data_IF_537970302094
#
_entry.id   IF_537970302094
#
_cell.length_a   1.000
_cell.length_b   1.000
_cell.length_c   1.000
_cell.angle_alpha   90.00
_cell.angle_beta   90.00
_cell.angle_gamma   90.00
#
_symmetry.space_group_name_H-M   'P 1'
#
loop_
_entity.id
_entity.type
_entity.pdbx_description
1 polymer ?
#
# COMPACT_ATOMS: atom_id res chain seq x y z
N UNK A 1 2.82 -4.00 18.15
CA UNK A 1 3.09 -5.41 17.51
C UNK A 1 1.81 -5.71 17.01
N UNK A 2 1.36 -6.15 15.91
CA UNK A 2 0.14 -6.13 14.93
C UNK A 2 0.01 -7.31 14.27
N UNK A 3 -0.75 -8.35 14.57
CA UNK A 3 -0.82 -9.63 13.67
C UNK A 3 -2.41 -9.50 13.09
N UNK A 4 -1.96 -9.53 12.09
CA UNK A 4 -3.64 -8.93 10.46
C UNK A 4 -3.32 -9.88 9.59
N UNK A 5 -4.41 -10.49 9.32
CA UNK A 5 -5.26 -11.30 8.59
C UNK A 5 -5.15 -10.54 7.07
N UNK A 6 -4.16 -11.30 5.88
CA UNK A 6 -3.85 -10.54 5.12
C UNK A 6 -3.62 -11.69 3.88
N UNK A 7 -3.01 -11.38 2.87
CA UNK A 7 -2.53 -11.51 1.16
C UNK A 7 -1.59 -11.08 1.07
N UNK A 8 -0.52 -11.75 0.55
CA UNK A 8 0.48 -11.56 -0.61
C UNK A 8 -0.01 -11.43 -1.71
N UNK A 9 0.25 -10.23 -2.95
CA UNK A 9 -0.58 -10.71 -4.13
C UNK A 9 0.39 -10.76 -5.41
N UNK A 10 1.30 -10.73 -4.94
CA UNK A 10 2.62 -11.32 -5.83
C UNK A 10 3.48 -12.43 -5.57
N UNK A 11 2.96 -13.46 -4.54
CA UNK A 11 3.81 -14.40 -4.16
C UNK A 11 5.06 -14.35 -4.05
N UNK A 12 5.42 -12.81 -3.58
CA UNK A 12 7.11 -12.68 -2.94
C UNK A 12 7.27 -12.77 -1.78
N UNK A 13 8.20 -13.85 -1.07
CA UNK A 13 8.68 -13.89 0.23
C UNK A 13 8.25 -12.50 1.02
N UNK A 14 7.45 -12.73 2.54
CA UNK A 14 7.23 -11.59 3.14
C UNK A 14 8.68 -11.70 4.62
N UNK A 15 9.56 -11.04 4.27
CA UNK A 15 10.88 -10.70 5.58
C UNK A 15 11.43 -8.92 4.97
N UNK A 16 10.33 -8.42 5.55
CA UNK A 16 10.60 -7.15 5.61
C UNK A 16 11.17 -6.28 6.60
N UNK A 17 12.18 -4.96 6.63
CA UNK A 17 12.70 -4.42 6.87
C UNK A 17 12.61 -2.72 6.35
N UNK A 18 11.95 -2.33 7.11
CA UNK A 18 11.90 -0.66 6.70
C UNK A 18 11.56 0.35 7.38
N UNK A 19 11.51 1.43 7.04
CA UNK A 19 10.57 3.11 8.09
C UNK A 19 9.47 3.18 6.88
N UNK A 20 8.29 2.81 7.57
CA UNK A 20 6.75 3.66 7.64
C UNK A 20 6.88 4.55 6.84
N UNK A 21 6.05 4.71 5.25
CA UNK A 21 5.87 6.00 4.56
C UNK A 21 4.34 5.72 4.48
N UNK A 22 3.15 6.34 5.16
CA UNK A 22 2.14 5.76 4.79
C UNK A 22 1.40 6.99 4.37
N UNK A 23 -0.21 6.61 3.84
CA UNK A 23 -1.13 7.91 3.56
C UNK A 23 -2.10 7.50 2.31
N UNK A 24 -2.67 8.27 1.91
CA UNK A 24 -3.48 8.35 1.11
C UNK A 24 -2.33 8.01 -0.78
N UNK A 25 -3.54 7.53 -1.27
CA UNK A 25 -3.05 7.17 -2.57
C UNK A 25 -2.98 8.12 -3.69
N UNK A 26 -4.30 9.05 -3.87
CA UNK A 26 -4.66 10.14 -4.74
C UNK A 26 -3.92 11.32 -4.37
N UNK A 27 -3.36 11.49 -2.80
CA UNK A 27 -2.41 12.39 -2.15
C UNK A 27 -1.17 12.42 -2.45
N UNK A 28 -0.77 10.85 -2.47
CA UNK A 28 1.07 10.98 -3.04
C UNK A 28 0.87 11.16 -4.52
N UNK A 29 0.36 10.67 -5.31
CA UNK A 29 -0.26 11.00 -6.48
C UNK A 29 -0.22 12.55 -6.93
N UNK A 30 -0.87 13.15 -6.29
CA UNK A 30 -1.04 14.74 -6.80
C UNK A 30 0.43 15.05 -6.39
N UNK A 31 1.25 14.83 -5.43
CA UNK A 31 2.77 15.28 -4.90
C UNK A 31 3.34 15.14 -6.23
N UNK A 32 3.65 14.10 -7.42
CA UNK A 32 4.36 13.65 -8.32
C UNK A 32 4.93 14.56 -9.14
N UNK A 33 6.19 14.66 -9.32
CA UNK A 33 6.78 15.65 -9.97
C UNK A 33 6.96 16.90 -9.11
N UNK A 34 6.69 17.36 -7.98
CA UNK A 34 6.97 17.87 -7.05
C UNK A 34 8.01 18.31 -6.31
N UNK A 35 8.47 19.58 -5.55
CA UNK A 35 9.59 19.71 -4.59
C UNK A 35 8.72 18.31 -3.29
N UNK A 36 7.87 18.38 -2.94
CA UNK A 36 7.47 17.66 -1.47
C UNK A 36 7.18 16.09 -2.07
N UNK A 37 7.29 15.62 -3.72
CA UNK A 37 7.28 14.14 -3.61
C UNK A 37 8.05 13.09 -2.90
N UNK A 38 8.03 12.29 -2.07
CA UNK A 38 8.44 11.77 -0.60
C UNK A 38 9.95 10.88 -1.80
N UNK A 39 10.87 10.79 -0.54
CA UNK A 39 11.62 9.60 -1.48
C UNK A 39 11.10 7.96 -0.37
N UNK A 40 10.95 7.24 -1.07
CA UNK A 40 10.44 5.60 -1.31
C UNK A 40 11.99 4.98 -0.52
N UNK A 41 13.12 5.50 -0.71
CA UNK A 41 14.54 4.76 0.04
C UNK A 41 14.15 4.11 1.09
N UNK A 42 14.10 2.88 1.48
CA UNK A 42 14.19 2.34 2.89
C UNK A 42 13.06 2.35 3.23
N UNK A 43 11.75 2.18 2.76
CA UNK A 43 10.07 2.42 3.18
C UNK A 43 9.83 1.70 2.45
N UNK A 44 9.03 1.15 3.69
CA UNK A 44 7.52 0.61 3.30
C UNK A 44 6.61 1.24 3.30
N UNK A 45 5.53 1.07 1.98
CA UNK A 45 4.78 1.94 1.66
C UNK A 45 3.11 1.65 1.96
N UNK A 46 2.83 1.94 2.75
CA UNK A 46 1.40 1.60 3.10
C UNK A 46 0.11 2.88 2.55
N UNK A 47 -0.24 2.60 1.93
CA UNK A 47 -1.72 2.86 0.75
C UNK A 47 -2.88 2.82 1.30
N UNK A 48 -4.04 3.34 0.52
CA UNK A 48 -5.20 3.70 1.07
C UNK A 48 -5.61 4.59 -0.24
N UNK A 49 -7.30 4.77 0.08
CA UNK A 49 -8.05 5.59 -0.30
C UNK A 49 -9.61 4.95 0.01
N UNK A 50 -10.38 6.54 -0.56
CA UNK A 50 -11.42 5.97 -0.57
C UNK A 50 -12.70 7.04 -1.97
N UNK A 51 -13.85 6.22 -1.75
CA UNK A 51 -14.25 7.19 -3.17
C UNK A 51 -14.19 6.82 -3.88
N UNK A 52 -13.09 6.02 -4.37
CA UNK A 52 -12.57 6.26 -5.93
C UNK A 52 -12.97 5.04 -6.71
N UNK A 53 -13.47 5.47 -8.01
CA UNK A 53 -13.78 4.66 -9.03
C UNK A 53 -12.31 3.50 -9.22
N UNK A 54 -12.59 2.69 -8.90
CA UNK A 54 -11.32 1.49 -9.62
C UNK A 54 -10.38 1.83 -10.64
N UNK A 55 -10.96 2.64 -11.77
CA UNK A 55 -10.05 3.03 -12.74
C UNK A 55 -9.11 4.03 -12.34
N UNK A 56 -9.85 5.30 -11.65
CA UNK A 56 -9.19 6.58 -10.74
C UNK A 56 -8.14 5.96 -9.55
N UNK A 57 -7.98 4.65 -9.23
CA UNK A 57 -7.27 4.11 -8.36
C UNK A 57 -5.83 3.64 -9.15
N UNK A 58 -6.15 2.51 -10.24
CA UNK A 58 -5.27 2.13 -11.06
C UNK A 58 -4.81 3.34 -11.51
N UNK A 59 -5.55 4.67 -12.11
CA UNK A 59 -4.39 5.58 -12.78
C UNK A 59 -3.66 6.55 -12.17
N UNK A 60 -3.67 6.38 -10.63
CA UNK A 60 -3.05 7.00 -9.13
C UNK A 60 -2.13 6.06 -9.53
N UNK A 61 -1.87 4.64 -9.29
CA UNK A 61 -0.83 3.46 -9.26
C UNK A 61 -0.26 3.95 -10.39
N UNK A 62 -0.91 3.92 -11.29
CA UNK A 62 0.41 4.33 -12.45
C UNK A 62 1.01 5.07 -12.66
N UNK A 63 0.51 5.95 -12.05
CA UNK A 63 1.11 7.61 -12.24
C UNK A 63 2.52 7.39 -11.43
N UNK A 64 2.39 6.90 -10.01
CA UNK A 64 3.24 6.70 -8.61
C UNK A 64 4.38 5.75 -9.74
N UNK A 65 3.75 4.65 -10.33
CA UNK A 65 5.00 3.77 -11.08
C UNK A 65 5.56 4.23 -12.00
N UNK A 66 5.03 5.20 -13.06
CA UNK A 66 6.04 5.38 -14.05
C UNK A 66 6.90 6.86 -13.29
N UNK A 67 6.74 7.05 -12.18
CA UNK A 67 7.57 8.29 -11.37
C UNK A 67 8.70 7.66 -10.64
N UNK A 68 8.53 6.56 -10.50
CA UNK A 68 9.76 5.77 -9.75
C UNK A 68 9.93 5.75 -8.51
N UNK A 69 8.15 5.81 -8.11
CA UNK A 69 7.84 6.16 -6.36
C UNK A 69 8.34 4.17 -5.93
N UNK A 70 7.89 3.82 -6.95
CA UNK A 70 8.32 2.10 -5.70
C UNK A 70 9.99 1.38 -6.45
N UNK A 71 10.26 2.33 -6.94
CA UNK A 71 11.65 1.78 -7.39
C UNK A 71 12.97 1.14 -5.98
N UNK A 72 13.05 2.34 -5.32
CA UNK A 72 13.84 1.93 -4.02
C UNK A 72 12.69 1.72 -2.34
N UNK A 73 11.30 1.50 -2.61
CA UNK A 73 11.04 0.89 -1.86
C UNK A 73 11.34 -0.88 -1.49
N UNK A 74 10.60 -0.89 -0.37
CA UNK A 74 10.66 -2.46 0.52
C UNK A 74 9.94 -3.68 0.08
N UNK A 75 8.55 -2.90 0.15
CA UNK A 75 7.46 -3.35 -0.11
C UNK A 75 6.40 -2.19 -0.45
N UNK A 76 5.07 -2.61 -0.65
CA UNK A 76 3.73 -1.75 -0.58
C UNK A 76 2.69 -2.64 0.04
N UNK A 77 2.21 -1.96 1.24
CA UNK A 77 0.63 -2.84 2.23
C UNK A 77 -0.26 -1.87 1.94
N UNK A 78 -1.82 -2.40 1.25
CA UNK A 78 -2.72 -2.04 1.40
C UNK A 78 -3.66 -1.91 2.40
N UNK A 79 -4.01 -0.97 2.54
CA UNK A 79 -4.62 -0.85 3.50
C UNK A 79 -6.61 -0.71 3.06
N UNK A 80 -7.42 0.09 3.51
CA UNK A 80 -8.71 -0.04 3.09
C UNK A 80 -8.62 0.77 2.22
N UNK A 81 -9.09 0.47 0.71
CA UNK A 81 -9.66 1.12 -0.30
C UNK A 81 -11.41 0.99 -0.09
N UNK A 82 -11.86 1.63 0.60
CA UNK A 82 -12.84 2.21 1.26
C UNK A 82 -14.26 2.96 -0.01
N UNK A 83 -15.27 1.74 -0.33
CA UNK A 83 -16.39 2.54 -1.17
C UNK A 83 -15.47 2.79 -2.57
N UNK A 84 -14.67 2.77 -2.41
CA UNK A 84 -13.65 1.96 -3.87
C UNK A 84 -14.34 1.20 -4.72
N UNK A 85 -15.63 1.17 -5.48
CA UNK A 85 -17.07 0.30 -6.21
C UNK A 85 -16.54 1.64 -7.45
N UNK A 86 -16.71 0.11 -8.52
CA UNK A 86 -17.26 0.99 -9.82
C UNK A 86 -18.91 1.30 -9.81
N UNK A 87 -18.67 2.15 -10.46
CA UNK A 87 -20.55 2.95 -11.08
C UNK A 87 -20.82 2.26 -11.89
N UNK A 88 -20.33 1.22 -12.92
CA UNK A 88 -20.79 -0.03 -13.87
C UNK A 88 -19.97 -1.14 -13.68
N UNK A 89 -20.20 -1.57 -13.31
CA UNK A 89 -19.36 -2.96 -13.00
C UNK A 89 -19.09 -3.58 -13.70
N UNK A 90 -20.33 -3.76 -14.52
CA UNK A 90 -19.53 -4.85 -15.66
C UNK A 90 -18.60 -4.08 -16.90
N UNK A 91 -18.23 -2.98 -16.77
CA UNK A 91 -17.12 -2.42 -17.53
C UNK A 91 -16.14 -1.76 -17.18
N UNK A 92 -15.94 -2.31 -15.64
CA UNK A 92 -14.87 -1.83 -14.64
C UNK A 92 -14.39 -2.76 -14.26
N UNK A 93 -12.37 -2.88 -13.94
CA UNK A 93 -12.36 -3.98 -12.76
C UNK A 93 -12.84 -3.77 -11.97
N UNK A 94 -12.69 -4.42 -11.04
CA UNK A 94 -12.91 -4.39 -9.51
C UNK A 94 -11.73 -4.29 -8.67
N UNK A 95 -11.41 -3.14 -7.44
CA UNK A 95 -10.26 -2.52 -6.27
C UNK A 95 -9.48 -4.07 -6.70
N UNK A 96 -10.00 -4.83 -6.22
CA UNK A 96 -8.85 -6.42 -5.91
C UNK A 96 -8.55 -6.65 -7.34
N UNK A 97 -9.26 -6.91 -8.36
CA UNK A 97 -8.09 -6.82 -9.85
C UNK A 97 -7.24 -5.66 -10.17
N UNK A 98 -7.70 -4.57 -9.32
CA UNK A 98 -6.48 -3.44 -9.95
C UNK A 98 -5.51 -3.58 -9.06
N UNK A 99 -5.43 -3.76 -7.78
CA UNK A 99 -4.24 -4.05 -7.12
C UNK A 99 -3.24 -5.16 -7.73
N UNK A 100 -4.92 -6.51 -7.91
CA UNK A 100 -3.26 -7.72 -8.33
C UNK A 100 -2.73 -7.47 -9.61
N UNK A 101 -3.32 -6.75 -10.14
CA UNK A 101 -2.69 -5.99 -11.61
C UNK A 101 -1.20 -5.41 -11.60
N UNK A 102 -1.39 -4.49 -10.72
CA UNK A 102 -0.29 -3.51 -10.02
C UNK A 102 0.44 -4.09 -9.41
N UNK A 103 0.37 -5.41 -8.63
CA UNK A 103 0.90 -6.20 -7.80
C UNK A 103 2.11 -7.55 -8.92
N UNK A 104 1.79 -7.27 -9.91
CA UNK A 104 2.41 -8.28 -11.21
C UNK A 104 3.74 -7.02 -11.98
N UNK A 105 3.39 -5.17 -11.88
CA UNK A 105 4.39 -4.81 -12.24
C UNK A 105 5.10 -4.17 -11.44
N UNK A 106 5.21 -4.58 -10.47
CA UNK A 106 6.57 -4.46 -9.07
C UNK A 106 7.16 -5.88 -9.01
N UNK A 107 8.79 -5.21 -8.82
CA UNK A 107 9.21 -6.71 -7.98
C UNK A 107 9.64 -6.55 -6.57
N UNK A 108 8.68 -5.46 -5.33
CA UNK A 108 8.81 -6.12 -4.36
C UNK A 108 7.93 -6.36 -3.87
N UNK A 109 7.54 -7.27 -2.51
CA UNK A 109 6.53 -7.70 -1.85
C UNK A 109 5.09 -6.67 -1.94
N UNK A 110 4.50 -7.07 -2.32
CA UNK A 110 2.63 -6.11 -2.16
C UNK A 110 1.63 -7.05 -1.37
N UNK A 111 1.70 -6.52 -0.18
CA UNK A 111 0.49 -6.83 0.80
C UNK A 111 -0.83 -6.48 0.93
N UNK A 112 -1.77 -6.91 1.16
CA UNK A 112 -2.91 -6.31 0.99
C UNK A 112 -3.47 -6.93 2.08
N UNK A 113 -4.54 -6.46 2.99
CA UNK A 113 -5.67 -6.11 3.96
C UNK A 113 -5.26 -5.76 5.02
N UNK A 114 -3.96 -4.75 5.23
CA UNK A 114 -3.71 -4.09 7.12
C UNK A 114 -4.57 -3.13 7.17
N UNK A 115 -5.00 -3.19 8.39
CA UNK A 115 -6.31 -2.32 8.98
C UNK A 115 -5.82 -0.92 9.05
N UNK A 116 -5.92 0.11 7.90
CA UNK A 116 -5.24 1.43 8.00
C UNK A 116 -6.46 1.85 7.13
N UNK A 117 -6.96 3.23 6.74
CA UNK A 117 -7.79 4.32 5.93
C UNK A 117 -8.83 4.75 6.66
N UNK A 118 -9.64 4.92 5.77
CA UNK A 118 -11.26 5.74 5.95
C UNK A 118 -12.32 4.58 6.08
N UNK A 119 -12.28 3.47 6.47
CA UNK A 119 -12.92 2.68 6.93
C UNK A 119 -12.23 1.57 8.36
N UNK A 120 -12.71 1.36 9.11
CA UNK A 120 -12.55 1.13 10.77
C UNK A 120 -12.28 -0.68 10.63
N UNK A 121 -10.98 -1.27 10.93
CA UNK A 121 -10.25 -0.06 12.23
C UNK A 121 -8.62 0.42 11.54
N UNK A 122 -9.12 1.54 12.22
CA UNK A 122 -7.85 2.53 11.26
C UNK A 122 -6.17 2.76 12.78
N UNK A 123 -5.66 1.68 11.95
CA UNK A 123 -4.37 1.89 13.03
C UNK A 123 -3.75 2.82 12.47
N UNK A 124 -3.35 3.29 13.62
CA UNK A 124 -1.98 4.73 13.14
C UNK A 124 -1.12 4.49 13.19
N UNK A 125 -0.52 4.33 12.21
CA UNK A 125 0.90 4.44 11.52
C UNK A 125 2.22 5.90 11.88
N UNK A 126 2.85 5.65 12.86
CA UNK A 126 4.10 6.30 13.31
C UNK A 126 4.86 6.93 11.63
N UNK A 127 4.83 7.50 11.47
CA UNK A 127 5.56 7.89 9.92
C UNK A 127 7.11 8.08 10.58
N UNK A 128 8.15 7.22 9.59
CA UNK A 128 9.24 7.35 9.34
C UNK A 128 9.72 6.34 10.60
N UNK A 129 9.07 5.50 11.41
CA UNK A 129 8.91 4.57 12.63
C UNK A 129 9.85 3.42 11.87
N UNK A 130 10.24 2.68 12.49
CA UNK A 130 10.52 1.42 11.64
C UNK A 130 9.71 -0.03 12.23
N UNK A 131 9.96 -0.38 10.92
CA UNK A 131 9.04 -1.73 10.88
C UNK A 131 9.30 -2.57 10.04
N UNK A 132 8.91 -3.81 11.22
CA UNK A 132 9.41 -5.41 10.47
C UNK A 132 7.64 -5.65 10.21
N UNK A 133 7.82 -6.88 8.76
CA UNK A 133 6.54 -7.56 8.35
C UNK A 133 7.53 -8.82 8.31
N UNK A 134 6.64 -10.05 8.59
CA UNK A 134 6.99 -11.42 8.24
C UNK A 134 5.78 -12.00 8.59
N UNK A 135 5.92 -13.25 7.35
CA UNK A 135 4.82 -14.63 7.44
C UNK A 135 4.19 -14.84 8.53
N UNK A 136 3.00 -14.78 8.77
CA UNK A 136 2.67 -15.72 9.92
C UNK A 136 1.70 -17.22 9.55
N UNK A 137 1.41 -18.25 10.65
CA UNK A 137 0.50 -18.84 9.91
C UNK A 137 -0.81 -18.48 9.10
N UNK A 138 -1.48 -17.74 9.72
CA UNK A 138 -2.35 -16.85 9.44
C UNK A 138 -1.95 -15.06 9.12
N UNK A 139 -1.68 -15.15 7.82
CA UNK A 139 -1.81 -13.26 7.75
C UNK A 139 0.30 -12.93 7.65
N UNK A 140 0.11 -12.26 8.65
CA UNK A 140 1.14 -11.15 8.68
C UNK A 140 1.90 -10.88 10.34
N UNK A 141 3.07 -10.65 10.67
CA UNK A 141 3.54 -10.38 12.05
C UNK A 141 3.94 -8.80 11.35
N UNK A 142 2.95 -7.86 11.70
CA UNK A 142 3.82 -6.50 11.69
C UNK A 142 4.09 -5.79 13.21
N UNK A 143 5.87 -5.59 13.12
CA UNK A 143 6.04 -5.14 14.19
C UNK A 143 6.80 -3.26 14.02
N UNK A 144 6.10 -2.71 14.37
CA UNK A 144 6.56 -0.96 14.67
C UNK A 144 7.49 -1.05 15.89
N UNK A 145 8.31 -0.51 15.51
CA UNK A 145 9.41 -0.19 16.71
C UNK A 145 9.98 1.16 16.79
N UNK A 146 9.51 1.49 18.28
CA UNK A 146 9.19 3.32 18.18
C UNK A 146 10.37 3.26 18.93
N UNK A 147 11.77 4.05 18.54
CA UNK A 147 12.57 4.21 19.13
C UNK A 147 12.46 5.31 20.13
N UNK A 148 12.91 5.02 21.19
CA UNK A 148 12.81 6.18 22.50
C UNK A 148 13.58 7.28 22.82
#
# INVERSE_FOLDING_TARGET
>A
DFLFEGRVLNNLPVKIDGRILAGNLTVFASTAGTKIFPSTKDKVIFLEDVNEEPYRVERALCQLLLSGFFDEAKAVVFGNFSNCIAETPERSFTIDEVKLRFSEEISIPVLDGFPFGHAGPNTALPLDANVRIESAEKGFHVRIILER
#
